data_IF_326235834325
#
_entry.id   IF_326235834325
#
_cell.length_a   1.000
_cell.length_b   1.000
_cell.length_c   1.000
_cell.angle_alpha   90.00
_cell.angle_beta   90.00
_cell.angle_gamma   90.00
#
_symmetry.space_group_name_H-M   'P 1'
#
loop_
_entity.id
_entity.type
_entity.pdbx_description
1 polymer ?
#
# COMPACT_ATOMS: atom_id res chain seq x y z
N UNK A 1 6.93 21.26 -38.29
CA UNK A 1 6.10 20.61 -37.52
C UNK A 1 5.22 19.56 -37.85
N UNK A 2 5.75 18.55 -37.38
CA UNK A 2 5.30 16.90 -37.60
C UNK A 2 4.00 16.62 -36.89
N UNK A 3 2.54 16.53 -37.65
CA UNK A 3 1.43 16.27 -36.44
C UNK A 3 1.25 15.31 -35.50
N UNK A 4 0.71 15.71 -34.06
CA UNK A 4 0.87 14.82 -33.14
C UNK A 4 0.15 13.62 -33.53
N UNK A 5 -0.55 13.12 -34.35
CA UNK A 5 -0.64 11.85 -34.71
C UNK A 5 0.24 10.85 -34.76
N UNK A 6 1.44 11.09 -35.27
CA UNK A 6 2.83 10.55 -35.09
C UNK A 6 3.43 10.11 -34.05
N UNK A 7 3.37 11.04 -33.08
CA UNK A 7 3.16 10.57 -31.79
C UNK A 7 2.72 9.65 -31.00
N UNK A 8 1.56 9.65 -31.05
CA UNK A 8 0.63 8.42 -30.53
C UNK A 8 0.89 7.23 -30.63
N UNK A 9 1.26 6.86 -31.97
CA UNK A 9 1.25 5.13 -32.88
C UNK A 9 2.51 5.08 -32.42
N UNK A 10 4.05 5.82 -31.95
CA UNK A 10 4.94 5.35 -31.59
C UNK A 10 5.15 5.13 -30.41
N UNK A 11 4.07 5.60 -29.26
CA UNK A 11 4.13 4.99 -28.14
C UNK A 11 3.60 3.90 -27.85
N UNK A 12 2.02 3.34 -28.31
CA UNK A 12 1.48 2.57 -28.42
C UNK A 12 1.72 1.40 -28.47
N UNK A 13 2.91 1.53 -29.96
CA UNK A 13 3.62 0.31 -30.61
C UNK A 13 4.87 -0.12 -29.54
N UNK A 14 5.45 0.91 -28.56
CA UNK A 14 6.26 0.77 -27.62
C UNK A 14 6.04 -0.34 -26.53
N UNK A 15 4.87 0.33 -26.23
CA UNK A 15 4.20 -0.72 -25.04
C UNK A 15 3.90 -1.98 -25.46
N UNK A 16 3.14 -2.56 -26.75
CA UNK A 16 2.90 -3.54 -27.12
C UNK A 16 4.08 -4.58 -27.71
N UNK A 17 5.05 -3.99 -28.29
CA UNK A 17 6.63 -4.41 -27.88
C UNK A 17 6.84 -5.17 -26.56
N UNK A 18 6.76 -4.50 -25.70
CA UNK A 18 7.27 -4.44 -24.59
C UNK A 18 6.86 -5.70 -23.75
N UNK A 19 5.00 -5.56 -24.10
CA UNK A 19 4.43 -6.45 -23.89
C UNK A 19 4.65 -7.74 -24.01
N UNK A 20 4.71 -7.81 -25.43
CA UNK A 20 4.71 -9.35 -26.57
C UNK A 20 6.64 -9.88 -25.61
N UNK A 21 7.34 -8.99 -25.92
CA UNK A 21 8.64 -9.56 -25.09
C UNK A 21 8.68 -10.26 -23.43
N UNK A 22 7.72 -9.90 -22.72
CA UNK A 22 7.27 -10.39 -21.61
C UNK A 22 6.71 -11.50 -21.76
N UNK A 23 5.41 -11.74 -22.42
CA UNK A 23 4.62 -13.00 -23.01
C UNK A 23 5.86 -14.13 -23.81
N UNK A 24 6.83 -13.51 -24.43
CA UNK A 24 7.83 -14.42 -25.11
C UNK A 24 8.51 -15.21 -24.96
N UNK A 25 9.44 -14.53 -23.40
CA UNK A 25 10.32 -15.13 -22.66
C UNK A 25 9.47 -16.15 -21.70
N UNK A 26 8.01 -16.34 -21.80
CA UNK A 26 7.50 -17.12 -20.68
C UNK A 26 7.03 -18.39 -21.47
N UNK A 27 6.62 -18.33 -22.75
CA UNK A 27 6.51 -19.54 -23.85
C UNK A 27 7.46 -20.45 -23.56
N UNK A 28 8.72 -20.46 -23.63
CA UNK A 28 9.48 -21.42 -23.82
C UNK A 28 10.36 -22.57 -23.14
N UNK A 29 8.94 -22.73 -21.95
CA UNK A 29 9.70 -23.28 -20.75
C UNK A 29 8.18 -24.54 -20.84
N UNK A 30 7.32 -24.06 -21.16
CA UNK A 30 6.30 -25.11 -20.59
C UNK A 30 5.51 -25.85 -22.27
N UNK A 31 5.93 -27.53 -22.88
CA UNK A 31 5.74 -27.86 -23.66
C UNK A 31 5.13 -29.23 -22.70
N UNK A 32 3.50 -29.44 -22.61
CA UNK A 32 2.77 -30.85 -21.85
C UNK A 32 2.43 -30.27 -20.90
N UNK A 33 1.03 -29.63 -20.78
CA UNK A 33 -0.10 -30.35 -20.13
C UNK A 33 -1.66 -29.80 -20.62
N UNK A 34 -2.33 -30.15 -20.86
CA UNK A 34 -3.71 -30.27 -21.13
C UNK A 34 -4.84 -28.83 -21.08
N UNK A 35 -5.34 -28.65 -21.98
CA UNK A 35 -6.89 -27.68 -21.23
C UNK A 35 -7.51 -28.48 -20.34
N UNK A 36 -7.75 -27.77 -19.25
CA UNK A 36 -8.93 -27.09 -18.48
C UNK A 36 -8.88 -25.80 -18.16
N UNK A 37 -10.19 -25.38 -18.50
CA UNK A 37 -10.21 -23.80 -17.76
C UNK A 37 -10.72 -24.16 -16.60
N UNK A 38 -9.86 -24.41 -15.46
CA UNK A 38 -9.99 -23.94 -14.15
C UNK A 38 -8.57 -22.85 -13.81
N UNK A 39 -9.03 -21.75 -13.33
CA UNK A 39 -8.26 -20.62 -12.84
C UNK A 39 -7.92 -21.14 -11.66
N UNK A 40 -6.76 -21.97 -11.74
CA UNK A 40 -6.37 -22.51 -10.21
C UNK A 40 -5.55 -21.12 -9.37
N UNK A 41 -6.51 -20.69 -8.85
CA UNK A 41 -5.83 -19.61 -7.39
C UNK A 41 -5.46 -20.65 -7.03
N UNK A 42 -3.85 -20.80 -6.23
CA UNK A 42 -3.24 -21.10 -5.16
C UNK A 42 -3.77 -20.68 -3.57
N UNK A 43 -4.48 -21.58 -3.49
CA UNK A 43 -5.23 -21.18 -2.31
C UNK A 43 -4.25 -21.88 -1.36
N UNK A 44 -3.48 -20.60 -0.63
CA UNK A 44 -2.59 -20.79 0.55
C UNK A 44 -3.37 -20.94 1.68
N UNK A 45 -3.21 -21.91 2.17
CA UNK A 45 -3.46 -22.72 3.79
C UNK A 45 -3.48 -21.58 4.77
N UNK A 46 -2.31 -20.83 5.11
CA UNK A 46 -2.50 -19.67 5.57
C UNK A 46 -1.94 -18.03 4.78
N UNK A 47 -2.96 -17.04 4.31
CA UNK A 47 -2.30 -16.11 3.61
C UNK A 47 -1.40 -15.52 4.02
N UNK A 48 -0.33 -14.74 3.77
CA UNK A 48 0.54 -13.80 4.09
C UNK A 48 0.59 -12.02 3.59
N UNK A 49 0.61 -11.56 4.95
CA UNK A 49 0.84 -10.23 4.90
C UNK A 49 1.54 -8.90 4.79
N UNK A 50 2.35 -8.14 4.27
CA UNK A 50 3.38 -7.50 4.10
C UNK A 50 2.50 -6.23 4.98
N UNK A 51 3.20 -5.30 5.41
CA UNK A 51 2.13 -4.17 6.46
C UNK A 51 3.55 -2.93 6.60
N UNK A 52 3.42 -2.29 6.31
CA UNK A 52 4.53 -0.75 6.39
C UNK A 52 4.10 -0.55 7.38
N UNK A 53 4.69 0.33 8.29
CA UNK A 53 4.13 1.31 9.47
C UNK A 53 3.52 0.75 10.85
N UNK A 54 3.96 -0.32 10.64
CA UNK A 54 2.48 -1.42 11.67
C UNK A 54 2.78 -1.48 13.19
N UNK A 55 3.51 -0.64 14.02
CA UNK A 55 3.63 -0.41 15.28
C UNK A 55 2.92 0.55 16.08
N UNK A 56 1.87 0.87 15.62
CA UNK A 56 0.63 1.66 15.86
C UNK A 56 -0.51 2.39 14.74
N UNK A 57 -1.25 3.14 15.15
CA UNK A 57 -2.52 3.82 14.61
C UNK A 57 -3.27 2.58 13.33
N UNK A 58 -3.48 3.12 11.61
CA UNK A 58 -3.68 2.53 11.27
C UNK A 58 -2.90 0.60 10.68
N UNK A 59 -2.12 1.40 10.59
CA UNK A 59 -1.10 0.11 10.38
C UNK A 59 -1.19 -1.07 11.68
N UNK A 60 -1.33 -0.09 12.97
CA UNK A 60 -1.39 -1.71 13.90
C UNK A 60 -2.89 -2.43 13.83
N UNK A 61 -3.86 -1.27 13.69
CA UNK A 61 -5.03 -1.76 13.11
C UNK A 61 -5.65 -2.92 12.10
N UNK A 62 -4.57 -2.41 11.10
CA UNK A 62 -4.70 -3.49 9.81
C UNK A 62 -4.15 -4.87 10.18
N UNK A 63 -3.31 -4.79 11.02
CA UNK A 63 -2.42 -5.89 11.59
C UNK A 63 -3.04 -6.99 12.66
N UNK A 64 -4.28 -6.00 13.56
CA UNK A 64 -5.07 -6.62 14.29
C UNK A 64 -6.17 -7.26 13.88
N UNK A 65 -6.71 -6.88 12.01
CA UNK A 65 -8.21 -6.95 11.52
C UNK A 65 -7.38 -8.10 10.76
N UNK A 66 -6.14 -7.82 10.13
CA UNK A 66 -5.66 -9.55 9.13
C UNK A 66 -5.45 -10.67 10.11
N UNK A 67 -4.31 -10.15 11.08
CA UNK A 67 -4.60 -11.82 12.51
C UNK A 67 -5.74 -12.16 12.58
N UNK A 68 -6.67 -11.52 12.84
CA UNK A 68 -7.98 -11.85 13.24
C UNK A 68 -8.56 -12.74 12.43
N UNK A 69 -8.69 -12.85 11.14
CA UNK A 69 -8.64 -13.30 9.75
C UNK A 69 -7.67 -14.42 9.24
N UNK A 70 -7.04 -14.69 9.73
CA UNK A 70 -5.95 -16.17 10.03
C UNK A 70 -4.63 -15.84 9.10
N UNK A 71 -4.30 -14.37 8.97
CA UNK A 71 -3.34 -13.95 7.93
C UNK A 71 -1.90 -13.77 8.40
N UNK A 72 -0.76 -14.69 8.13
CA UNK A 72 0.36 -15.05 9.33
C UNK A 72 1.04 -13.09 8.36
N UNK A 73 1.73 -13.07 9.27
CA UNK A 73 2.16 -11.14 9.18
C UNK A 73 3.90 -10.97 9.05
N UNK A 74 4.35 -10.02 8.52
CA UNK A 74 5.78 -9.17 8.37
C UNK A 74 5.07 -8.28 8.28
N UNK A 75 5.67 -7.34 9.53
CA UNK A 75 5.39 -5.75 10.52
C UNK A 75 7.07 -5.06 9.96
N UNK A 76 6.59 -4.32 9.72
CA UNK A 76 7.60 -3.24 9.75
C UNK A 76 7.56 -1.88 10.29
N UNK A 77 8.33 -1.08 11.22
CA UNK A 77 8.72 -0.35 11.78
C UNK A 77 9.81 1.19 11.46
N UNK A 78 9.76 1.85 11.68
CA UNK A 78 11.26 2.74 11.80
C UNK A 78 12.15 2.67 12.89
N UNK A 79 11.41 3.04 14.41
CA UNK A 79 12.00 2.73 15.55
C UNK A 79 11.39 2.69 16.57
N UNK A 80 10.24 2.38 16.27
CA UNK A 80 9.31 1.58 17.92
C UNK A 80 9.36 0.24 17.79
N UNK A 81 10.43 -0.61 17.25
CA UNK A 81 10.79 -2.09 18.07
C UNK A 81 9.90 -2.58 19.44
N UNK A 82 9.81 -2.12 20.19
CA UNK A 82 9.48 -2.42 21.47
C UNK A 82 7.50 -2.73 21.34
N UNK A 83 7.30 -1.73 20.75
CA UNK A 83 5.57 -1.46 20.23
C UNK A 83 5.27 -2.47 19.27
N UNK A 84 6.11 -3.09 18.44
CA UNK A 84 5.87 -3.77 17.19
C UNK A 84 6.32 -5.34 17.63
N UNK A 85 6.79 -5.40 18.56
CA UNK A 85 6.91 -6.70 19.39
C UNK A 85 5.87 -7.21 19.88
N UNK A 86 5.27 -6.19 21.22
CA UNK A 86 4.33 -6.06 22.13
C UNK A 86 3.10 -6.74 20.93
N UNK A 87 2.77 -5.94 19.67
CA UNK A 87 1.49 -6.11 18.49
C UNK A 87 2.13 -7.45 18.47
N UNK A 88 3.19 -7.89 17.82
CA UNK A 88 3.40 -9.23 17.44
C UNK A 88 3.06 -10.19 18.80
N UNK A 89 3.45 -10.63 19.26
CA UNK A 89 3.49 -10.87 20.59
C UNK A 89 1.68 -11.47 20.98
N UNK A 90 0.80 -10.37 20.97
CA UNK A 90 -0.39 -9.80 21.59
C UNK A 90 -0.61 -10.97 20.18
N UNK A 91 -0.59 -11.02 19.01
CA UNK A 91 -1.54 -10.93 17.98
C UNK A 91 -1.36 -12.83 17.46
N UNK A 92 -0.04 -13.18 17.68
CA UNK A 92 -0.05 -14.59 18.08
C UNK A 92 -0.42 -15.30 19.32
N UNK A 93 -0.15 -14.94 20.50
CA UNK A 93 -0.95 -15.37 21.39
C UNK A 93 -2.90 -15.61 21.24
N UNK A 94 -3.04 -14.37 20.92
CA UNK A 94 -4.66 -14.33 20.24
C UNK A 94 -4.82 -15.41 19.55
N UNK A 95 -4.42 -15.32 18.18
CA UNK A 95 -5.03 -15.98 17.21
C UNK A 95 -4.37 -17.50 16.35
N UNK A 96 -2.73 -17.11 17.34
CA UNK A 96 -2.30 -18.55 16.63
C UNK A 96 -1.61 -18.39 15.35
N UNK A 97 -1.74 -16.81 14.84
CA UNK A 97 -1.18 -16.85 13.82
C UNK A 97 1.28 -16.37 13.56
N UNK A 98 1.61 -16.72 12.65
CA UNK A 98 2.86 -16.21 12.93
C UNK A 98 3.36 -14.47 12.35
N UNK A 99 4.35 -14.11 13.28
CA UNK A 99 4.12 -12.75 13.04
C UNK A 99 6.12 -12.05 12.90
N UNK A 100 6.69 -12.13 11.71
CA UNK A 100 7.86 -11.39 11.47
C UNK A 100 7.86 -9.98 11.94
N UNK A 101 8.84 -9.34 12.20
CA UNK A 101 8.95 -7.78 12.88
C UNK A 101 10.36 -7.65 12.34
N UNK A 102 10.46 -6.12 12.00
CA UNK A 102 11.64 -5.26 11.11
C UNK A 102 11.64 -4.77 11.36
N UNK A 103 12.54 -3.74 11.83
CA UNK A 103 13.24 -1.99 11.97
C UNK A 103 14.00 -1.90 11.55
N UNK A 104 13.31 -0.61 10.67
CA UNK A 104 14.40 -0.35 9.52
C UNK A 104 13.38 0.99 8.88
N UNK A 105 14.28 1.49 7.94
CA UNK A 105 13.33 2.83 7.12
C UNK A 105 13.27 2.46 5.65
N UNK A 106 11.59 2.03 5.30
CA UNK A 106 10.91 2.00 4.17
C UNK A 106 11.39 2.86 2.99
N UNK A 107 11.90 4.00 2.83
CA UNK A 107 12.95 4.21 2.20
C UNK A 107 13.95 3.73 1.54
N UNK A 108 15.04 2.99 2.43
CA UNK A 108 15.75 2.33 2.04
C UNK A 108 15.98 0.67 1.08
N UNK A 109 16.48 1.09 0.09
CA UNK A 109 15.91 -0.17 -0.91
C UNK A 109 15.91 -1.90 -0.55
N UNK A 110 17.50 -1.44 0.67
CA UNK A 110 18.27 -2.95 0.90
C UNK A 110 17.12 -3.37 1.78
N UNK A 111 16.91 -2.46 2.85
CA UNK A 111 15.65 -2.83 3.69
C UNK A 111 14.70 -3.43 3.45
N UNK A 112 14.06 -2.96 2.34
CA UNK A 112 12.90 -3.26 1.84
C UNK A 112 12.93 -4.61 1.21
N UNK A 113 14.37 -5.19 0.63
CA UNK A 113 14.38 -6.26 -0.22
C UNK A 113 15.01 -7.54 0.61
N UNK A 114 15.59 -7.26 1.88
CA UNK A 114 15.75 -8.07 2.82
C UNK A 114 14.37 -8.46 3.66
N UNK A 115 13.52 -7.52 4.10
CA UNK A 115 12.57 -7.78 4.47
C UNK A 115 11.73 -8.59 3.62
N UNK A 116 11.31 -8.35 2.01
CA UNK A 116 11.06 -9.14 1.22
C UNK A 116 11.13 -10.37 1.25
N UNK A 117 12.53 -10.70 1.04
CA UNK A 117 13.18 -12.09 0.64
C UNK A 117 13.23 -13.10 1.84
N UNK A 118 12.96 -11.93 3.10
CA UNK A 118 13.03 -13.15 4.56
C UNK A 118 11.17 -13.09 4.91
N UNK A 119 10.84 -12.80 4.27
CA UNK A 119 9.33 -13.12 4.34
C UNK A 119 8.35 -14.19 3.54
N UNK A 120 9.47 -14.32 2.00
CA UNK A 120 9.00 -15.50 1.02
C UNK A 120 10.09 -16.60 1.89
N UNK A 121 11.06 -16.41 2.45
CA UNK A 121 11.97 -17.68 3.14
C UNK A 121 11.15 -18.09 3.99
N UNK A 122 10.65 -17.88 4.74
CA UNK A 122 9.67 -18.48 5.85
C UNK A 122 8.59 -18.76 5.35
N UNK A 123 8.23 -17.81 4.78
CA UNK A 123 6.42 -18.33 4.57
C UNK A 123 5.92 -18.76 3.13
N UNK A 124 6.90 -18.71 2.09
CA UNK A 124 7.09 -19.25 0.76
C UNK A 124 5.94 -18.10 -0.56
N UNK A 125 5.48 -17.72 0.31
CA UNK A 125 4.44 -16.55 -0.25
C UNK A 125 3.94 -15.39 0.28
N UNK A 126 3.70 -14.07 -0.69
CA UNK A 126 3.22 -13.04 -0.14
C UNK A 126 1.65 -13.07 -0.93
N UNK A 127 0.69 -12.62 -0.20
CA UNK A 127 -0.56 -12.44 -0.17
C UNK A 127 -1.13 -10.84 -0.65
N UNK A 128 -0.85 -10.18 0.13
CA UNK A 128 -0.92 -8.92 0.56
C UNK A 128 0.13 -7.92 0.57
N UNK A 129 0.28 -6.69 0.22
CA UNK A 129 1.09 -5.79 0.33
C UNK A 129 0.02 -4.59 0.87
N UNK A 130 0.40 -3.92 2.25
CA UNK A 130 -0.15 -2.96 2.63
C UNK A 130 1.02 -1.63 2.85
N UNK A 131 0.86 -0.50 1.85
CA UNK A 131 2.14 0.22 2.03
C UNK A 131 1.40 1.18 2.63
N UNK A 132 1.77 1.35 4.03
CA UNK A 132 0.53 2.31 5.20
C UNK A 132 2.13 3.40 5.84
N UNK A 133 3.27 2.95 5.55
CA UNK A 133 4.59 3.64 6.07
C UNK A 133 4.15 5.13 5.56
N UNK A 134 4.06 5.95 6.64
CA UNK A 134 4.99 7.94 5.94
C UNK A 134 4.57 8.52 6.80
N UNK A 135 4.82 9.87 6.60
CA UNK A 135 4.91 10.84 7.71
C UNK A 135 4.80 11.72 7.32
N UNK A 136 4.01 13.01 7.94
CA UNK A 136 3.75 14.30 7.41
C UNK A 136 4.75 15.58 7.95
N UNK A 137 4.79 16.49 7.37
CA UNK A 137 5.26 17.52 7.75
C UNK A 137 4.58 18.96 7.56
N UNK A 138 4.27 19.97 8.55
CA UNK A 138 3.53 21.01 8.53
C UNK A 138 4.10 21.79 8.54
N UNK A 139 4.50 23.04 7.62
CA UNK A 139 5.09 24.23 7.46
C UNK A 139 4.91 24.58 6.45
N UNK A 140 5.04 25.84 5.65
CA UNK A 140 5.15 26.58 4.67
C UNK A 140 6.47 26.01 3.84
N UNK A 141 5.87 26.25 2.27
CA UNK A 141 6.70 25.36 1.20
C UNK A 141 8.03 26.42 1.37
N UNK A 142 8.04 27.46 1.41
CA UNK A 142 9.57 28.19 1.57
C UNK A 142 10.31 28.07 2.67
N UNK A 143 9.86 27.93 3.66
CA UNK A 143 10.80 27.29 4.90
C UNK A 143 11.19 26.07 4.80
N UNK A 144 10.90 24.60 3.90
CA UNK A 144 10.97 23.38 4.23
C UNK A 144 12.75 23.49 3.34
N UNK A 145 13.59 22.61 4.06
CA UNK A 145 14.79 22.14 3.53
C UNK A 145 14.60 21.41 2.49
N UNK A 146 15.50 21.18 1.64
CA UNK A 146 15.57 19.82 0.59
C UNK A 146 16.12 18.16 1.60
N UNK A 147 16.38 18.70 2.28
CA UNK A 147 16.52 17.72 3.51
C UNK A 147 15.19 16.47 3.70
N UNK A 148 14.46 17.75 4.41
CA UNK A 148 12.90 17.54 4.73
C UNK A 148 11.71 17.19 3.40
N UNK A 149 11.86 17.98 2.38
CA UNK A 149 11.33 17.04 1.63
C UNK A 149 12.02 15.75 0.75
N UNK A 150 13.54 15.48 0.91
CA UNK A 150 13.73 14.21 0.54
C UNK A 150 13.53 13.55 1.04
N UNK A 151 13.38 13.60 2.15
CA UNK A 151 12.78 12.53 3.81
C UNK A 151 11.03 12.14 3.74
N UNK A 152 10.54 12.84 3.39
CA UNK A 152 9.03 13.25 3.54
C UNK A 152 8.92 11.84 1.73
N UNK A 153 9.96 12.75 0.85
CA UNK A 153 9.36 11.74 -0.54
C UNK A 153 10.22 9.92 -0.43
N UNK A 154 10.87 9.92 0.35
CA UNK A 154 11.89 9.07 0.31
C UNK A 154 10.96 7.97 1.21
N UNK A 155 10.17 8.38 2.56
CA UNK A 155 9.08 7.30 3.26
C UNK A 155 8.09 7.28 2.74
N UNK A 156 7.32 8.38 1.93
CA UNK A 156 6.00 8.67 1.37
C UNK A 156 5.71 8.05 0.02
N UNK A 157 6.76 8.37 -0.47
CA UNK A 157 6.42 7.81 -2.26
C UNK A 157 7.95 6.28 -2.49
N UNK A 158 8.85 7.25 -2.14
CA UNK A 158 9.59 6.01 -2.77
C UNK A 158 9.28 4.82 -1.79
N UNK A 159 9.56 4.65 -0.91
CA UNK A 159 9.16 3.82 0.56
C UNK A 159 7.92 2.57 -0.35
N UNK A 160 6.73 3.04 -0.73
CA UNK A 160 5.54 2.35 -1.56
C UNK A 160 6.71 1.63 -2.78
N UNK A 161 7.10 2.55 -3.75
CA UNK A 161 7.92 1.99 -5.04
C UNK A 161 8.32 0.80 -4.62
N UNK A 162 9.86 1.09 -3.63
CA UNK A 162 10.32 -0.21 -3.01
C UNK A 162 9.52 -1.54 -2.75
N UNK A 163 8.60 -1.63 -1.56
CA UNK A 163 8.11 -2.75 -1.10
C UNK A 163 6.96 -3.70 -2.77
N UNK A 164 6.75 -2.35 -3.45
CA UNK A 164 5.94 -2.77 -4.30
C UNK A 164 6.21 -3.73 -5.50
N UNK A 165 7.88 -2.68 -6.25
CA UNK A 165 8.46 -3.12 -7.11
C UNK A 165 9.10 -4.92 -6.46
N UNK A 166 9.56 -5.07 -5.33
CA UNK A 166 9.60 -6.10 -4.96
C UNK A 166 9.03 -7.26 -4.53
N UNK A 167 7.63 -7.04 -4.32
CA UNK A 167 6.60 -8.30 -4.02
C UNK A 167 5.78 -8.44 -5.48
N UNK A 168 5.94 -7.95 -6.64
CA UNK A 168 5.54 -7.94 -7.88
C UNK A 168 6.07 -9.72 -8.67
N UNK A 169 7.20 -9.58 -8.07
CA UNK A 169 8.04 -10.72 -9.10
C UNK A 169 6.87 -12.31 -8.73
N UNK A 170 6.81 -12.19 -7.13
CA UNK A 170 6.28 -13.14 -6.42
C UNK A 170 5.01 -13.56 -7.01
N UNK A 171 4.19 -12.49 -6.47
CA UNK A 171 2.52 -12.43 -7.02
C UNK A 171 2.11 -12.62 -8.24
N UNK A 172 2.98 -12.00 -9.30
CA UNK A 172 2.83 -12.60 -10.77
C UNK A 172 3.33 -13.87 -10.89
N UNK A 173 4.14 -14.31 -10.18
CA UNK A 173 4.21 -15.87 -10.69
C UNK A 173 3.30 -17.12 -10.03
N UNK A 174 2.67 -16.71 -8.88
CA UNK A 174 1.55 -17.00 -8.08
C UNK A 174 0.52 -16.75 -8.58
N UNK A 175 0.78 -16.03 -9.50
CA UNK A 175 -0.81 -15.37 -10.48
C UNK A 175 -2.21 -14.97 -9.26
N UNK A 176 -1.60 -14.15 -7.95
CA UNK A 176 -2.16 -13.98 -6.92
C UNK A 176 -1.46 -13.12 -6.53
N UNK A 177 -2.43 -11.81 -5.74
CA UNK A 177 -1.96 -10.83 -5.06
C UNK A 177 -2.98 -9.81 -4.36
N UNK A 178 -2.85 -9.29 -3.90
CA UNK A 178 -3.36 -7.68 -3.24
C UNK A 178 -2.52 -6.75 -2.80
N UNK A 179 -2.55 -5.41 -3.89
CA UNK A 179 -1.59 -4.41 -3.11
C UNK A 179 -2.38 -3.31 -2.81
N UNK A 180 -2.57 -2.73 -1.81
CA UNK A 180 -3.00 -1.71 -1.05
C UNK A 180 -2.15 -0.27 -0.43
N UNK A 181 -2.33 0.37 -1.22
CA UNK A 181 -2.14 1.94 -0.88
C UNK A 181 -3.00 2.86 0.67
N UNK A 182 -2.01 3.01 1.49
CA UNK A 182 -2.88 4.42 2.70
C UNK A 182 -2.52 5.17 2.08
N UNK A 183 -3.31 6.41 1.08
CA UNK A 183 -3.56 7.23 0.85
C UNK A 183 -4.43 8.29 1.86
N UNK A 184 -3.71 9.77 1.39
CA UNK A 184 -5.09 10.51 1.83
C UNK A 184 -5.52 11.16 1.01
N UNK A 185 -7.05 12.00 1.36
CA UNK A 185 -7.57 12.71 0.80
C UNK A 185 -6.64 14.21 0.49
N UNK A 186 -5.49 14.30 1.17
CA UNK A 186 -4.91 15.66 0.48
C UNK A 186 -3.86 15.12 -0.78
N UNK A 187 -4.03 13.62 -1.23
CA UNK A 187 -3.38 13.39 -2.55
C UNK A 187 -4.67 13.84 -3.83
N UNK A 188 -5.96 14.09 -3.14
CA UNK A 188 -6.59 14.29 -4.09
C UNK A 188 -7.13 15.85 -4.61
N UNK A 189 -7.24 16.30 -3.06
CA UNK A 189 -7.22 18.15 -3.33
C UNK A 189 -5.88 18.79 -3.37
N UNK A 190 -4.87 17.95 -2.37
CA UNK A 190 -4.07 18.96 -1.66
C UNK A 190 -4.25 19.51 -0.37
N UNK A 191 -3.09 20.19 0.46
CA UNK A 191 -3.11 21.02 1.60
C UNK A 191 -2.72 22.34 1.64
N UNK A 192 -2.89 23.23 1.96
CA UNK A 192 -1.70 24.53 2.75
C UNK A 192 -1.00 23.92 3.94
N UNK A 193 -0.08 24.42 3.55
CA UNK A 193 1.22 23.79 4.47
C UNK A 193 1.54 22.57 4.75
N UNK A 194 0.81 21.40 3.72
CA UNK A 194 1.27 20.12 3.68
C UNK A 194 1.94 19.92 2.11
N UNK A 195 2.28 20.46 1.25
CA UNK A 195 2.70 20.27 0.09
C UNK A 195 3.30 19.37 -0.42
N UNK A 196 4.54 19.28 0.29
CA UNK A 196 5.30 17.67 0.37
C UNK A 196 4.19 16.73 0.44
N UNK A 197 3.80 16.25 1.29
CA UNK A 197 2.80 15.66 1.83
C UNK A 197 1.97 15.13 0.52
N UNK A 198 0.98 16.67 0.69
CA UNK A 198 -0.11 16.18 -0.40
C UNK A 198 0.39 15.38 -2.15
N UNK A 199 1.90 16.46 -2.32
CA UNK A 199 2.52 15.56 -3.12
C UNK A 199 3.19 14.34 -3.34
N UNK A 200 3.55 13.16 -2.40
CA UNK A 200 3.61 12.27 -2.36
C UNK A 200 1.93 11.24 -2.18
N UNK A 201 1.03 11.87 -1.76
CA UNK A 201 -0.33 10.89 -2.04
C UNK A 201 -0.72 11.35 -2.90
N UNK A 202 -0.40 12.45 -4.00
CA UNK A 202 -0.85 12.84 -5.46
C UNK A 202 -0.44 11.97 -5.71
N UNK A 203 0.89 11.68 -6.00
CA UNK A 203 1.58 10.54 -6.42
C UNK A 203 1.80 8.81 -6.25
N UNK A 204 1.38 9.06 -5.21
CA UNK A 204 0.69 7.16 -4.98
C UNK A 204 -0.78 7.30 -5.63
N UNK A 205 -1.95 8.66 -5.78
CA UNK A 205 -2.86 7.88 -6.14
C UNK A 205 -2.64 7.71 -7.63
N UNK A 206 -1.58 8.24 -8.49
CA UNK A 206 -1.60 8.31 -9.88
C UNK A 206 -0.83 7.02 -10.00
N UNK A 207 0.25 6.53 -9.16
CA UNK A 207 0.57 5.33 -8.89
C UNK A 207 -0.40 4.50 -9.11
N UNK A 208 -0.93 4.19 -8.47
CA UNK A 208 -2.07 2.83 -7.97
C UNK A 208 -2.86 3.22 -9.68
N UNK A 209 -3.39 4.38 -10.14
CA UNK A 209 -4.03 3.66 -10.91
C UNK A 209 -3.30 3.12 -12.06
N UNK A 210 -2.47 3.62 -12.34
CA UNK A 210 -1.00 3.14 -13.23
C UNK A 210 -0.88 1.74 -13.34
N UNK A 211 -0.62 1.58 -12.07
CA UNK A 211 0.18 -0.06 -11.46
C UNK A 211 -1.16 -0.96 -11.15
N UNK A 212 -2.66 -0.52 -11.20
CA UNK A 212 -3.66 -1.47 -11.20
C UNK A 212 -3.97 -1.72 -12.93
N UNK A 213 -3.65 -0.78 -13.61
CA UNK A 213 -3.58 -1.45 -15.43
C UNK A 213 -2.61 -2.31 -15.82
N UNK A 214 -1.36 -2.35 -15.49
CA UNK A 214 -0.45 -2.67 -15.51
C UNK A 214 -0.48 -4.14 -14.85
N UNK A 215 -1.12 -4.35 -14.04
CA UNK A 215 -1.33 -5.77 -12.74
C UNK A 215 -2.47 -6.73 -13.15
N UNK A 216 -3.48 -6.23 -13.75
CA UNK A 216 -5.04 -6.18 -14.12
C UNK A 216 -4.87 -7.62 -15.11
N UNK A 217 -3.93 -7.55 -15.97
CA UNK A 217 -3.49 -8.85 -16.25
C UNK A 217 -3.34 -10.25 -15.84
N UNK A 218 -2.52 -9.63 -14.60
CA UNK A 218 -1.81 -10.95 -14.09
C UNK A 218 -2.76 -11.32 -12.62
N UNK A 219 -4.05 -10.55 -12.29
CA UNK A 219 -5.00 -10.52 -11.38
C UNK A 219 -4.67 -10.36 -10.33
N UNK A 220 -3.83 -8.78 -10.35
CA UNK A 220 -3.29 -8.79 -8.93
C UNK A 220 -3.72 -7.20 -8.95
N UNK A 221 -4.95 -7.21 -8.25
CA UNK A 221 -5.73 -5.53 -8.01
C UNK A 221 -4.57 -4.70 -7.05
N UNK A 222 -4.67 -3.50 -7.28
CA UNK A 222 -3.92 -2.63 -6.68
C UNK A 222 -5.07 -1.57 -6.31
N UNK A 223 -5.00 -1.06 -5.50
CA UNK A 223 -6.18 -0.05 -4.90
C UNK A 223 -5.53 1.02 -3.94
N UNK A 224 -6.21 1.81 -3.69
CA UNK A 224 -5.65 2.71 -2.47
C UNK A 224 -6.87 3.40 -1.85
N UNK A 225 -6.68 3.60 -0.24
CA UNK A 225 -7.99 4.35 0.38
C UNK A 225 -7.14 5.84 0.85
N UNK A 226 -8.05 6.66 0.20
CA UNK A 226 -7.55 7.83 0.77
C UNK A 226 -8.39 8.32 1.97
N UNK A 227 -7.49 8.18 2.77
CA UNK A 227 -7.95 8.43 4.15
C UNK A 227 -8.60 9.88 4.38
N UNK A 228 -9.48 10.67 5.35
CA UNK A 228 -9.75 11.63 5.58
C UNK A 228 -8.93 11.88 6.97
N UNK A 229 -9.59 12.24 8.10
CA UNK A 229 -8.87 13.46 9.58
C UNK A 229 -9.30 10.93 10.23
N UNK A 230 -8.33 10.78 10.73
CA UNK A 230 -8.19 9.49 11.45
C UNK A 230 -7.88 10.06 12.92
N UNK A 231 -8.16 9.02 13.97
CA UNK A 231 -7.75 9.06 15.20
C UNK A 231 -6.78 8.11 15.36
N UNK A 232 -5.25 9.34 15.57
CA UNK A 232 -4.31 8.44 15.42
C UNK A 232 -3.15 9.13 15.85
N UNK A 233 -2.17 8.77 16.46
CA UNK A 233 -0.43 9.45 16.89
C UNK A 233 -0.19 10.72 15.86
N UNK A 234 -0.59 10.46 14.86
CA UNK A 234 -0.54 11.79 13.77
C UNK A 234 -1.41 12.96 13.99
N UNK A 235 -2.58 13.12 14.45
CA UNK A 235 -3.36 13.86 14.95
C UNK A 235 -3.42 14.26 16.35
N UNK A 236 -2.21 13.70 16.95
CA UNK A 236 -2.28 14.69 18.74
C UNK A 236 -1.77 15.65 18.61
N UNK A 237 -1.08 16.18 17.68
CA UNK A 237 -1.17 17.61 17.44
C UNK A 237 -2.49 18.56 17.85
N UNK A 238 -3.05 18.42 17.61
CA UNK A 238 -4.66 19.00 17.46
C UNK A 238 -5.13 19.17 19.39
N UNK A 239 -5.10 20.54 19.70
CA UNK A 239 -5.99 20.18 21.31
C UNK A 239 -7.42 19.77 20.84
N UNK A 240 -8.06 19.74 22.09
CA UNK A 240 -9.74 19.33 22.16
C UNK A 240 -10.69 20.47 20.98
N UNK A 241 -10.46 21.81 21.19
CA UNK A 241 -10.54 22.57 20.62
C UNK A 241 -10.29 22.54 19.48
N UNK A 242 -9.19 22.49 18.77
CA UNK A 242 -9.00 22.39 17.59
C UNK A 242 -9.41 20.99 16.39
N UNK A 243 -9.85 20.46 17.84
CA UNK A 243 -9.71 18.28 17.66
C UNK A 243 -11.65 18.91 17.08
N UNK A 244 -12.53 19.63 17.98
CA UNK A 244 -13.75 19.90 17.77
C UNK A 244 -14.42 20.52 16.51
N UNK A 245 -13.38 21.90 16.37
CA UNK A 245 -13.90 22.33 15.18
C UNK A 245 -13.30 21.49 14.09
N UNK A 246 -12.51 20.94 13.67
CA UNK A 246 -12.38 20.02 12.93
C UNK A 246 -13.17 18.74 12.64
N UNK A 247 -13.64 18.70 13.87
CA UNK A 247 -14.66 17.18 14.10
C UNK A 247 -15.99 17.78 12.73
N UNK A 248 -16.74 19.31 13.42
CA UNK A 248 -17.73 19.93 13.05
C UNK A 248 -17.68 20.30 11.65
N UNK A 249 -16.43 20.22 11.03
CA UNK A 249 -16.25 20.51 9.53
C UNK A 249 -16.69 19.40 8.48
N UNK A 250 -16.28 17.68 9.03
CA UNK A 250 -16.51 16.77 9.12
C UNK A 250 -18.12 16.38 8.58
N UNK A 251 -18.68 16.04 7.50
CA UNK A 251 -20.49 15.66 8.03
C UNK A 251 -20.62 14.68 8.52
N UNK A 252 -19.92 13.42 9.04
CA UNK A 252 -20.43 12.65 9.61
C UNK A 252 -20.07 13.24 11.44
N UNK A 253 -19.57 14.58 11.60
CA UNK A 253 -19.72 15.08 13.18
C UNK A 253 -18.33 14.63 13.69
N UNK A 254 -17.11 13.66 12.95
CA UNK A 254 -16.10 13.20 13.88
C UNK A 254 -15.10 12.78 13.15
N UNK A 255 -13.93 12.39 13.73
CA UNK A 255 -13.12 11.64 12.91
C UNK A 255 -13.23 10.03 13.14
N UNK A 256 -12.91 9.13 12.10
CA UNK A 256 -12.81 8.11 12.09
C UNK A 256 -11.74 7.32 12.51
N UNK A 257 -12.07 5.98 13.04
CA UNK A 257 -11.05 5.42 14.15
C UNK A 257 -10.49 4.90 12.97
N UNK A 258 -9.04 4.79 13.68
CA UNK A 258 -8.19 3.17 12.89
C UNK A 258 -8.55 2.02 12.85
N UNK A 259 -9.72 1.45 13.51
CA UNK A 259 -10.29 0.08 13.51
C UNK A 259 -11.25 0.15 11.98
N UNK A 260 -12.24 1.43 11.89
CA UNK A 260 -12.51 1.55 10.65
C UNK A 260 -11.76 1.63 9.36
N UNK A 261 -10.84 2.18 9.20
CA UNK A 261 -9.94 2.38 8.08
C UNK A 261 -9.51 0.96 8.07
N UNK A 262 -9.35 0.42 9.07
CA UNK A 262 -8.68 -1.43 8.99
C UNK A 262 -9.96 -2.53 8.21
N UNK A 263 -10.91 -2.00 8.74
CA UNK A 263 -12.00 -2.95 8.09
C UNK A 263 -12.49 -2.53 6.47
N UNK A 264 -12.31 -1.57 6.25
CA UNK A 264 -12.51 -0.54 4.82
C UNK A 264 -11.29 -1.38 4.15
N UNK A 265 -9.96 -1.50 4.60
CA UNK A 265 -8.88 -1.99 3.87
C UNK A 265 -8.93 -3.60 4.10
N UNK A 266 -9.45 -4.03 4.80
CA UNK A 266 -9.91 -5.75 4.70
C UNK A 266 -11.32 -5.89 3.89
N UNK A 267 -11.80 -4.92 3.16
CA UNK A 267 -12.94 -4.89 2.55
C UNK A 267 -12.91 -5.05 0.79
N UNK A 268 -11.64 -4.24 0.69
CA UNK A 268 -10.73 -3.46 -0.19
C UNK A 268 -9.74 -4.94 -0.87
N UNK A 269 -9.01 -5.88 0.04
CA UNK A 269 -8.26 -6.85 -0.10
C UNK A 269 -8.84 -8.03 -0.82
N UNK A 270 -10.13 -8.26 0.18
CA UNK A 270 -10.63 -9.29 -0.22
C UNK A 270 -11.90 -9.13 -1.37
N UNK A 271 -12.73 -8.02 -1.90
CA UNK A 271 -13.08 -7.66 -2.82
C UNK A 271 -13.10 -8.29 -4.38
N UNK A 272 -13.38 -8.41 -5.19
CA UNK A 272 -13.63 -9.26 -6.44
C UNK A 272 -12.14 -8.30 -7.21
N UNK A 273 -11.91 -9.58 -8.27
CA UNK A 273 -10.14 -9.17 -8.78
C UNK A 273 -10.68 -7.52 -9.43
N UNK A 274 -11.36 -7.65 -10.37
CA UNK A 274 -12.03 -6.07 -10.87
C UNK A 274 -12.40 -5.17 -10.41
N UNK A 275 -12.56 -4.96 -9.02
CA UNK A 275 -11.82 -3.62 -8.12
C UNK A 275 -10.57 -3.60 -8.37
N UNK A 276 -10.50 -2.89 -9.38
CA UNK A 276 -8.45 -2.04 -9.48
C UNK A 276 -8.35 -0.68 -9.63
N UNK A 277 -7.11 -0.25 -9.86
CA UNK A 277 -6.68 1.25 -10.23
C UNK A 277 -7.80 2.48 -9.26
N UNK A 278 -8.33 1.52 -8.26
CA UNK A 278 -9.55 3.00 -7.91
C UNK A 278 -8.64 3.19 -6.12
N UNK A 279 -8.79 5.19 -6.41
CA UNK A 279 -8.26 5.77 -5.18
C UNK A 279 -10.18 5.99 -4.20
N UNK A 280 -10.42 4.97 -3.32
CA UNK A 280 -11.40 5.21 -2.21
C UNK A 280 -11.07 6.02 -1.20
N UNK A 281 -11.95 6.98 -1.23
CA UNK A 281 -11.88 7.67 -0.43
C UNK A 281 -13.25 7.98 1.01
N UNK A 282 -12.38 8.09 2.21
CA UNK A 282 -12.79 7.37 3.21
C UNK A 282 -12.93 8.15 4.10
N UNK A 283 -13.82 9.39 4.61
CA UNK A 283 -13.28 10.94 4.94
C UNK A 283 -14.47 11.24 5.67
N UNK A 284 -15.86 10.55 5.53
CA UNK A 284 -16.88 11.24 6.88
C UNK A 284 -17.84 12.11 5.54
N UNK A 285 -17.56 12.46 4.24
CA UNK A 285 -18.28 13.24 3.37
C UNK A 285 -17.47 14.53 2.85
N UNK A 286 -16.31 14.70 4.19
CA UNK A 286 -15.79 16.16 4.40
C UNK A 286 -14.99 16.95 3.00
N UNK A 287 -14.67 15.78 1.79
CA UNK A 287 -14.00 16.31 0.63
C UNK A 287 -14.38 15.81 -0.66
#
# INVERSE_FOLDING_TARGET
>A
MKPARQRSDRLSTTVYNYQENIMTNQTNNTNHINQTNHTNHINHINKTAIITGASRGIGAAIAKKLASCGYNLSLCCRNSSDRLKALADELHCAYGIEVLCYTGNVGDFFFAKDMVTNTISHFGHIDVLINNAGISHIGLLSDMTPEEWNNIVAINLTGVFNFTKLVIPYMVADKCGRILQISSVWGNVGASCEVAYSACKGGINAFTKALGKELAPSHIPVNAIACGVIDTDMNRCFDETERAELADEIPAGRFATACEVADMAYSVITAPDYLTGQIITFDGGWI
#
